data_IF_247869957329
#
_entry.id   IF_247869957329
#
_cell.length_a   1.000
_cell.length_b   1.000
_cell.length_c   1.000
_cell.angle_alpha   90.00
_cell.angle_beta   90.00
_cell.angle_gamma   90.00
#
_symmetry.space_group_name_H-M   'P 1'
#
loop_
_entity.id
_entity.type
_entity.pdbx_description
1 polymer ?
#
# COMPACT_ATOMS: atom_id res chain seq x y z
N UNK A 1 -8.49 9.65 -15.16
CA UNK A 1 -8.33 8.53 -14.50
C UNK A 1 -7.08 9.40 -13.55
N UNK A 2 -7.50 9.55 -12.38
CA UNK A 2 -6.17 9.17 -11.50
C UNK A 2 -6.49 8.10 -10.25
N UNK A 3 -5.45 7.65 -10.32
CA UNK A 3 -5.57 6.32 -9.08
C UNK A 3 -3.78 6.50 -8.20
N UNK A 4 -4.00 5.39 -7.48
CA UNK A 4 -3.01 5.41 -6.67
C UNK A 4 -1.79 4.43 -7.49
N UNK A 5 -0.79 4.92 -7.42
CA UNK A 5 0.47 3.79 -8.19
C UNK A 5 1.19 2.25 -7.61
N UNK A 6 -0.01 1.32 -7.49
CA UNK A 6 -0.54 0.53 -6.25
C UNK A 6 -0.79 -0.61 -7.37
N UNK A 7 -0.30 -1.96 -7.65
CA UNK A 7 -1.08 -2.84 -8.06
C UNK A 7 -1.33 -2.62 -9.60
N UNK A 8 -2.32 -3.35 -9.91
CA UNK A 8 -3.43 -3.05 -11.19
C UNK A 8 -3.76 -1.98 -11.46
N UNK A 9 -3.48 -1.32 -10.85
CA UNK A 9 -3.70 0.23 -11.44
C UNK A 9 -2.34 0.73 -12.05
N UNK A 10 -1.34 -0.10 -12.24
CA UNK A 10 -0.24 0.16 -12.88
C UNK A 10 -0.10 -0.42 -14.32
N UNK A 11 -1.39 -1.66 -14.41
CA UNK A 11 -1.39 -2.19 -15.90
C UNK A 11 -2.34 -0.97 -16.40
N UNK A 12 -3.55 -0.81 -15.64
CA UNK A 12 -4.79 -0.64 -16.89
C UNK A 12 -4.52 1.26 -16.63
N UNK A 13 -3.59 1.92 -15.90
CA UNK A 13 -4.03 3.08 -15.79
C UNK A 13 -2.34 4.03 -16.37
N UNK A 14 -1.87 3.87 -18.07
CA UNK A 14 -0.74 4.42 -18.62
C UNK A 14 -1.15 5.89 -18.70
N UNK A 15 0.40 6.59 -19.07
CA UNK A 15 0.06 8.13 -18.42
C UNK A 15 -0.49 8.41 -19.71
N UNK A 16 -0.67 8.40 -20.70
CA UNK A 16 -1.99 8.24 -21.61
C UNK A 16 -3.15 8.72 -20.97
N UNK A 17 -3.71 8.11 -20.05
CA UNK A 17 -4.78 7.68 -20.06
C UNK A 17 -5.64 8.06 -18.31
N UNK A 18 -4.29 8.53 -17.97
CA UNK A 18 -4.60 9.00 -16.50
C UNK A 18 -3.29 8.70 -15.49
N UNK A 19 -3.34 9.44 -14.53
CA UNK A 19 -1.83 10.39 -13.48
C UNK A 19 -1.91 9.01 -12.95
N UNK A 20 -0.93 8.30 -12.25
CA UNK A 20 -1.19 7.36 -11.22
C UNK A 20 0.04 8.17 -10.35
N UNK A 21 -0.36 7.99 -8.39
CA UNK A 21 -0.13 9.04 -7.77
C UNK A 21 1.11 8.00 -7.16
N UNK A 22 2.34 8.76 -6.76
CA UNK A 22 3.39 8.12 -5.99
C UNK A 22 2.67 7.43 -5.01
N UNK A 23 2.65 5.86 -4.90
CA UNK A 23 2.79 5.33 -3.40
C UNK A 23 3.90 4.98 -2.81
N UNK A 24 4.27 4.85 -1.50
CA UNK A 24 4.96 4.11 -0.54
C UNK A 24 4.68 3.44 0.52
N UNK A 25 5.13 2.10 0.98
CA UNK A 25 4.71 1.45 2.21
C UNK A 25 6.22 1.08 2.89
N UNK A 26 5.85 0.45 4.35
CA UNK A 26 6.70 -0.13 4.86
C UNK A 26 7.76 -1.11 4.09
N UNK A 27 9.51 -1.43 4.20
CA UNK A 27 9.80 -2.63 4.29
C UNK A 27 9.48 -3.64 4.96
N UNK A 28 9.35 -4.98 4.21
CA UNK A 28 8.56 -6.26 4.64
C UNK A 28 9.12 -6.82 6.34
N UNK A 29 10.39 -6.42 6.44
CA UNK A 29 10.33 -7.03 8.25
C UNK A 29 9.62 -6.43 9.21
N UNK A 30 9.10 -4.70 8.93
CA UNK A 30 8.38 -4.09 9.64
C UNK A 30 7.18 -4.61 10.27
N UNK A 31 6.27 -5.30 9.52
CA UNK A 31 5.23 -6.71 9.65
C UNK A 31 4.62 -8.03 9.43
N UNK A 32 6.35 -8.72 10.40
CA UNK A 32 6.72 -9.97 10.21
C UNK A 32 5.87 -10.76 11.12
N UNK A 33 5.54 -9.91 12.42
CA UNK A 33 4.58 -10.37 13.35
C UNK A 33 3.29 -10.54 12.64
N UNK A 34 2.70 -9.54 11.92
CA UNK A 34 1.50 -9.61 11.58
C UNK A 34 1.61 -11.22 10.21
N UNK A 35 2.23 -11.03 9.49
CA UNK A 35 2.96 -12.53 8.75
C UNK A 35 2.56 -14.38 9.83
N UNK A 36 3.00 -13.62 10.63
CA UNK A 36 3.25 -15.21 11.93
C UNK A 36 1.37 -15.21 12.77
N UNK A 37 1.44 -14.12 12.82
CA UNK A 37 0.05 -13.91 13.33
C UNK A 37 -1.35 -14.64 11.98
N UNK A 38 -0.89 -14.13 10.87
CA UNK A 38 -1.85 -14.68 9.97
C UNK A 38 -1.61 -16.41 9.72
N UNK A 39 -0.48 -16.50 9.54
CA UNK A 39 -0.04 -18.03 9.31
C UNK A 39 -0.69 -18.91 11.14
N UNK A 40 -0.22 -18.03 12.24
CA UNK A 40 -0.93 -19.09 12.80
C UNK A 40 -2.98 -19.00 13.29
N UNK A 41 -3.84 -18.59 12.10
CA UNK A 41 -4.89 -18.47 12.29
C UNK A 41 -5.58 -17.51 13.28
N UNK A 42 -4.59 -16.54 13.79
CA UNK A 42 -5.11 -15.61 14.70
C UNK A 42 -5.96 -14.14 13.96
N UNK A 43 -5.68 -13.85 12.41
CA UNK A 43 -5.92 -12.97 11.66
C UNK A 43 -6.92 -13.68 10.50
N UNK A 44 -7.60 -13.24 9.84
CA UNK A 44 -8.01 -13.66 8.52
C UNK A 44 -7.59 -12.66 7.39
N UNK A 45 -7.73 -13.74 6.64
CA UNK A 45 -6.84 -12.91 4.87
C UNK A 45 -7.46 -11.18 4.59
N UNK A 46 -8.67 -10.95 5.42
CA UNK A 46 -9.16 -9.61 5.54
C UNK A 46 -8.13 -8.91 6.22
N UNK A 47 -8.05 -9.14 7.23
CA UNK A 47 -7.07 -8.33 8.31
C UNK A 47 -5.79 -8.05 7.70
N UNK A 48 -5.32 -9.58 7.08
CA UNK A 48 -3.45 -9.30 6.88
C UNK A 48 -3.61 -8.82 5.43
N UNK A 49 -4.77 -8.81 4.83
CA UNK A 49 -4.30 -7.37 3.69
C UNK A 49 -4.94 -6.07 3.65
N UNK A 50 -5.57 -5.66 4.77
CA UNK A 50 -6.25 -4.80 5.36
C UNK A 50 -4.77 -3.85 5.88
N UNK A 51 -3.72 -4.51 6.57
CA UNK A 51 -2.72 -4.08 7.00
C UNK A 51 -1.66 -3.50 6.02
N UNK A 52 -1.79 -3.81 4.57
CA UNK A 52 -0.82 -3.69 4.09
C UNK A 52 -1.72 -1.93 3.17
N UNK A 53 -2.71 -2.13 2.87
CA UNK A 53 -3.34 -0.95 3.00
C UNK A 53 -3.30 0.03 4.15
N UNK A 54 -3.39 -0.21 5.39
CA UNK A 54 -3.13 0.60 6.30
C UNK A 54 -1.76 1.35 6.09
N UNK A 55 -0.91 0.65 5.74
CA UNK A 55 1.03 0.71 6.33
C UNK A 55 1.04 1.61 4.93
N UNK A 56 0.49 2.01 3.85
CA UNK A 56 0.73 2.78 2.76
C UNK A 56 0.24 4.19 2.45
N UNK A 57 1.23 5.09 2.17
CA UNK A 57 1.09 6.74 2.02
C UNK A 57 0.77 6.98 0.88
N UNK A 58 -0.21 7.84 0.24
CA UNK A 58 0.17 8.53 -1.19
C UNK A 58 0.17 9.70 -0.61
N UNK A 59 1.32 10.59 -1.58
CA UNK A 59 1.76 11.47 -2.18
C UNK A 59 0.80 12.41 -2.36
N UNK A 60 0.49 13.45 -1.17
CA UNK A 60 -0.93 14.79 -0.90
C UNK A 60 -0.43 15.61 -1.90
N UNK A 61 0.42 16.19 -1.93
CA UNK A 61 1.60 17.46 -3.20
C UNK A 61 0.93 16.82 -4.71
N UNK A 62 1.72 15.47 -5.27
CA UNK A 62 1.80 15.14 -6.27
C UNK A 62 0.14 14.89 -6.54
N UNK A 63 -0.80 13.99 -5.84
CA UNK A 63 -2.22 14.17 -6.04
C UNK A 63 -3.08 15.19 -6.15
N UNK A 64 -2.72 16.60 -5.19
CA UNK A 64 -2.67 18.27 -5.04
C UNK A 64 -3.04 18.65 -6.81
N UNK A 65 -1.75 18.43 -7.31
CA UNK A 65 -1.03 18.79 -8.64
C UNK A 65 -1.67 18.28 -9.87
N UNK A 66 -1.98 17.26 -9.55
CA UNK A 66 -2.93 16.21 -10.56
C UNK A 66 -4.39 16.51 -10.59
N UNK A 67 -4.71 17.05 -9.59
CA UNK A 67 -6.01 17.29 -9.74
C UNK A 67 -6.34 18.28 -9.68
N UNK A 68 -5.36 19.78 -9.60
CA UNK A 68 -5.46 21.05 -10.86
C UNK A 68 -5.18 20.76 -11.93
N UNK A 69 -4.06 19.67 -12.87
CA UNK A 69 -4.23 20.27 -13.62
C UNK A 69 -4.83 19.09 -14.69
N UNK A 70 -5.86 18.51 -13.80
CA UNK A 70 -7.31 18.04 -14.75
C UNK A 70 -8.69 19.25 -14.51
N UNK A 71 -8.62 19.93 -13.68
CA UNK A 71 -9.64 20.76 -13.28
C UNK A 71 -9.21 22.21 -14.35
N UNK A 72 -8.24 22.10 -14.33
CA UNK A 72 -7.72 23.70 -15.14
C UNK A 72 -7.34 23.50 -16.82
N UNK A 73 -7.59 22.22 -17.37
CA UNK A 73 -7.16 21.31 -18.55
C UNK A 73 -8.43 20.79 -19.29
N UNK A 74 -9.53 21.61 -19.85
CA UNK A 74 -10.36 20.65 -20.50
C UNK A 74 -9.71 19.88 -21.74
N UNK A 75 -8.88 20.67 -22.54
CA UNK A 75 -8.26 19.48 -23.40
C UNK A 75 -7.26 18.28 -22.76
N UNK A 76 -6.42 18.11 -22.21
CA UNK A 76 -5.86 17.30 -21.39
C UNK A 76 -7.07 15.83 -20.98
N UNK A 77 -8.07 16.34 -19.88
CA UNK A 77 -9.61 15.92 -19.93
C UNK A 77 -10.21 14.91 -20.98
N UNK A 78 -10.10 16.18 -21.83
CA UNK A 78 -10.92 14.94 -23.18
C UNK A 78 -9.91 14.33 -23.70
N UNK A 79 -8.60 14.26 -24.16
CA UNK A 79 -7.69 13.67 -24.49
C UNK A 79 -7.21 12.39 -24.04
N UNK A 80 -6.79 12.34 -22.62
CA UNK A 80 -7.07 10.87 -21.63
C UNK A 80 -8.08 10.62 -22.11
N UNK A 81 -9.17 11.11 -21.59
CA UNK A 81 -10.87 10.25 -21.64
C UNK A 81 -10.78 9.56 -23.24
N UNK A 82 -10.32 10.16 -24.02
CA UNK A 82 -10.33 9.51 -25.27
C UNK A 82 -9.70 8.58 -25.34
N UNK A 83 -8.13 8.71 -24.76
CA UNK A 83 -7.54 7.33 -25.14
C UNK A 83 -7.86 6.37 -24.05
N UNK A 84 -8.24 6.70 -23.03
CA UNK A 84 -8.71 5.68 -21.86
C UNK A 84 -9.82 4.48 -22.21
N UNK A 85 -10.95 5.00 -23.59
CA UNK A 85 -12.28 4.40 -23.75
C UNK A 85 -11.14 3.73 -24.97
N UNK A 86 -10.66 4.05 -25.84
CA UNK A 86 -10.15 3.24 -26.87
C UNK A 86 -8.93 2.20 -26.29
N UNK A 87 -8.36 2.50 -24.93
CA UNK A 87 -7.53 1.19 -24.39
C UNK A 87 -8.78 0.54 -23.53
N UNK A 88 -9.91 0.52 -23.17
CA UNK A 88 -10.63 -0.04 -22.39
C UNK A 88 -11.09 -0.77 -23.57
N UNK A 89 -11.27 -0.32 -24.83
CA UNK A 89 -12.05 -1.10 -25.97
C UNK A 89 -11.05 -2.25 -26.61
N UNK A 90 -9.65 -1.84 -26.67
CA UNK A 90 -8.93 -2.62 -27.21
C UNK A 90 -8.49 -3.38 -26.16
N UNK A 91 -8.20 -3.39 -24.81
CA UNK A 91 -7.64 -4.23 -24.20
C UNK A 91 -8.95 -5.21 -23.24
N UNK A 92 -10.12 -4.87 -22.41
CA UNK A 92 -10.99 -5.05 -21.43
C UNK A 92 -12.27 -5.31 -21.86
N UNK A 93 -12.45 -5.20 -23.71
CA UNK A 93 -13.75 -5.78 -24.01
C UNK A 93 -13.90 -7.08 -24.00
N UNK A 94 -15.08 -7.37 -23.61
CA UNK A 94 -15.11 -9.05 -23.57
C UNK A 94 -14.61 -10.17 -24.58
N UNK A 95 -14.88 -9.23 -26.19
CA UNK A 95 -14.31 -10.04 -27.31
C UNK A 95 -12.87 -10.44 -27.34
N UNK A 96 -12.43 -9.33 -26.93
CA UNK A 96 -10.71 -9.32 -26.60
C UNK A 96 -10.26 -10.50 -25.09
N UNK A 97 -11.26 -10.78 -24.19
CA UNK A 97 -10.76 -11.57 -23.08
C UNK A 97 -10.81 -12.99 -22.65
N UNK A 98 -12.29 -12.61 -23.68
CA UNK A 98 -12.50 -14.36 -23.70
C UNK A 98 -11.88 -15.40 -24.46
N UNK A 99 -11.71 -14.92 -25.93
CA UNK A 99 -10.63 -16.01 -26.95
C UNK A 99 -9.04 -16.03 -25.74
N UNK A 100 -8.65 -15.15 -25.19
CA UNK A 100 -7.57 -15.05 -24.14
C UNK A 100 -7.66 -15.86 -23.33
N UNK A 101 -8.30 -15.96 -22.28
CA UNK A 101 -8.80 -17.37 -21.47
C UNK A 101 -8.92 -18.55 -22.05
N UNK A 102 -9.70 -18.32 -23.13
CA UNK A 102 -9.69 -19.97 -23.98
C UNK A 102 -8.55 -20.53 -24.87
N UNK A 103 -7.49 -19.62 -25.04
CA UNK A 103 -5.91 -19.61 -25.40
C UNK A 103 -5.33 -20.43 -24.18
N UNK A 104 -5.14 -19.72 -22.64
CA UNK A 104 -4.67 -19.72 -21.94
C UNK A 104 -5.31 -21.31 -21.34
N UNK A 105 -6.44 -21.68 -21.31
CA UNK A 105 -6.96 -22.78 -20.92
C UNK A 105 -6.13 -24.07 -21.51
N UNK A 106 -6.31 -23.82 -23.07
CA UNK A 106 -5.54 -24.54 -24.31
C UNK A 106 -4.16 -25.40 -23.81
N UNK A 107 -3.34 -23.74 -23.03
CA UNK A 107 -1.99 -24.00 -22.81
C UNK A 107 -1.97 -24.99 -21.55
N UNK A 108 -2.89 -24.36 -20.56
CA UNK A 108 -2.74 -25.05 -19.19
C UNK A 108 -3.35 -26.75 -19.66
N UNK A 109 -4.44 -27.37 -20.53
CA UNK A 109 -4.41 -28.44 -20.33
C UNK A 109 -3.22 -29.19 -21.43
N UNK A 110 -2.80 -28.35 -22.32
CA UNK A 110 -1.73 -29.24 -23.01
C UNK A 110 -0.45 -29.19 -22.15
N UNK A 111 -0.23 -28.51 -21.49
CA UNK A 111 0.79 -28.39 -19.56
C UNK A 111 0.17 -29.84 -18.99
N UNK A 112 -0.53 -29.75 -18.66
CA UNK A 112 -1.65 -31.04 -18.01
C UNK A 112 -1.18 -32.36 -18.20
N UNK A 113 -1.31 -32.70 -19.63
CA UNK A 113 -1.28 -33.85 -19.86
C UNK A 113 -0.08 -34.11 -20.50
N UNK A 114 0.27 -32.78 -20.96
CA UNK A 114 2.36 -33.43 -20.83
C UNK A 114 2.96 -33.65 -19.40
N UNK A 115 1.95 -33.31 -18.42
CA UNK A 115 2.46 -33.80 -17.00
C UNK A 115 2.15 -35.06 -16.42
N UNK A 116 1.00 -35.66 -17.01
CA UNK A 116 0.33 -37.11 -16.30
C UNK A 116 1.98 -37.85 -16.05
N UNK A 117 2.99 -37.96 -16.70
CA UNK A 117 4.03 -38.70 -16.38
C UNK A 117 4.85 -38.72 -15.56
N UNK A 118 4.86 -37.47 -14.77
CA UNK A 118 5.40 -36.91 -13.49
C UNK A 118 4.85 -37.27 -12.00
N UNK A 119 5.34 -37.89 -11.35
CA UNK A 119 4.92 -37.57 -9.85
C UNK A 119 5.26 -36.06 -9.59
N UNK A 120 4.05 -35.86 -8.81
CA UNK A 120 4.07 -34.35 -7.98
C UNK A 120 5.43 -34.88 -7.19
N UNK A 121 5.89 -33.84 -7.36
CA UNK A 121 7.01 -33.56 -6.10
C UNK A 121 6.54 -33.07 -4.96
N UNK A 122 5.48 -32.90 -4.54
CA UNK A 122 5.51 -31.92 -3.47
C UNK A 122 6.64 -31.90 -2.48
N UNK A 123 7.58 -31.00 -2.42
CA UNK A 123 8.54 -31.02 -1.24
C UNK A 123 7.41 -30.95 0.11
N UNK A 124 7.46 -32.07 0.66
CA UNK A 124 6.86 -32.48 1.83
C UNK A 124 6.74 -31.80 3.19
N UNK A 125 7.63 -31.08 2.96
CA UNK A 125 7.97 -29.66 4.50
C UNK A 125 7.97 -28.44 4.43
N UNK A 126 7.70 -27.85 3.06
CA UNK A 126 7.46 -26.70 2.97
C UNK A 126 6.20 -26.33 2.65
N UNK A 127 5.27 -25.54 3.68
CA UNK A 127 4.45 -25.17 3.88
C UNK A 127 4.37 -23.53 4.32
N UNK A 128 4.26 -22.76 2.31
CA UNK A 128 4.63 -21.69 2.46
C UNK A 128 4.37 -20.51 3.65
N UNK A 129 5.53 -19.94 3.89
CA UNK A 129 4.97 -19.40 5.48
C UNK A 129 4.80 -17.85 4.35
N UNK A 130 3.76 -17.18 5.38
CA UNK A 130 3.01 -15.96 4.41
C UNK A 130 3.46 -14.92 4.97
N UNK A 131 4.22 -14.38 4.01
CA UNK A 131 5.52 -13.24 4.19
C UNK A 131 4.84 -11.90 4.87
N UNK A 132 5.12 -11.33 5.36
CA UNK A 132 4.47 -9.63 5.79
C UNK A 132 3.56 -9.67 4.97
N UNK A 133 2.54 -8.69 5.29
CA UNK A 133 1.65 -8.08 4.53
C UNK A 133 2.59 -7.14 3.32
N UNK A 134 3.66 -6.10 3.78
CA UNK A 134 4.18 -5.03 2.70
C UNK A 134 4.94 -6.23 2.44
N UNK A 135 6.03 -7.27 2.45
CA UNK A 135 6.58 -8.11 1.86
C UNK A 135 5.70 -8.62 0.58
N UNK A 136 4.55 -9.47 0.85
CA UNK A 136 3.80 -9.68 -0.14
C UNK A 136 3.44 -8.76 -1.31
N UNK A 137 3.05 -7.73 -0.59
CA UNK A 137 2.57 -6.86 -1.88
C UNK A 137 3.80 -5.48 -2.24
N UNK A 138 4.92 -6.13 -2.20
CA UNK A 138 6.07 -5.63 -2.13
C UNK A 138 6.64 -4.85 -3.30
N UNK A 139 5.91 -5.22 -4.53
CA UNK A 139 6.18 -4.93 -6.03
C UNK A 139 5.11 -3.91 -6.13
N UNK A 140 3.95 -3.88 -5.67
CA UNK A 140 2.69 -2.74 -5.82
C UNK A 140 2.54 -1.53 -5.57
N UNK A 141 3.99 -1.03 -4.40
CA UNK A 141 3.85 0.55 -4.23
C UNK A 141 5.32 1.16 -4.89
N UNK A 142 5.20 2.02 -5.48
CA UNK A 142 6.07 2.76 -6.00
C UNK A 142 7.43 2.60 -5.64
N UNK A 143 7.91 2.70 -4.45
CA UNK A 143 8.91 2.49 -3.44
C UNK A 143 8.44 2.26 -2.12
N UNK A 144 9.60 2.06 -1.58
CA UNK A 144 9.63 1.99 0.37
C UNK A 144 10.12 3.42 1.01
N UNK A 145 9.21 3.95 1.88
CA UNK A 145 9.83 4.81 2.86
C UNK A 145 10.73 4.57 3.87
N UNK A 146 11.60 5.47 3.70
CA UNK A 146 13.25 5.31 4.42
C UNK A 146 12.95 6.70 5.72
N UNK A 147 12.01 6.60 6.40
CA UNK A 147 11.90 7.43 7.81
C UNK A 147 13.39 7.14 8.54
N UNK A 148 14.14 6.72 8.75
CA UNK A 148 15.18 7.05 9.41
C UNK A 148 16.10 7.85 9.14
N UNK A 149 16.29 8.12 7.57
CA UNK A 149 16.70 9.50 6.92
C UNK A 149 15.94 10.69 6.94
N UNK A 150 14.82 10.59 7.38
CA UNK A 150 14.51 11.51 7.32
C UNK A 150 13.86 12.97 8.77
N UNK A 151 13.50 13.53 8.78
CA UNK A 151 13.41 14.25 9.87
C UNK A 151 11.46 14.74 9.71
N UNK A 152 10.89 14.19 10.71
CA UNK A 152 9.38 14.32 10.90
C UNK A 152 8.57 15.40 11.77
N UNK A 153 8.34 16.54 11.02
CA UNK A 153 7.18 17.72 11.52
C UNK A 153 6.07 17.54 11.43
N UNK A 154 5.23 18.02 13.02
CA UNK A 154 4.01 17.75 13.18
C UNK A 154 3.44 18.90 12.49
N UNK A 155 2.13 18.54 10.90
CA UNK A 155 1.67 19.53 10.23
C UNK A 155 0.72 20.21 11.40
N UNK A 156 0.57 21.47 11.20
CA UNK A 156 -0.44 22.35 11.28
C UNK A 156 -1.68 21.97 11.53
N UNK A 157 -2.72 21.70 12.14
CA UNK A 157 -3.93 21.02 11.93
C UNK A 157 -5.05 21.76 12.32
N UNK A 158 -4.87 23.17 12.67
CA UNK A 158 -5.90 24.45 12.67
C UNK A 158 -6.70 24.11 11.65
N UNK A 159 -8.31 23.85 12.70
CA UNK A 159 -9.48 23.35 11.41
C UNK A 159 -9.56 22.07 10.85
N UNK A 160 -8.72 21.16 11.52
CA UNK A 160 -8.76 19.67 11.04
C UNK A 160 -8.65 19.06 12.24
N UNK A 161 -9.23 17.29 11.94
CA UNK A 161 -9.20 16.37 13.45
C UNK A 161 -7.95 16.37 13.52
N UNK A 162 -7.76 16.35 15.32
CA UNK A 162 -6.63 16.35 15.69
C UNK A 162 -6.34 14.55 15.47
N UNK A 163 -5.00 14.74 15.93
CA UNK A 163 -4.39 12.72 16.01
C UNK A 163 -5.48 11.98 16.71
N UNK A 164 -6.10 12.35 18.26
CA UNK A 164 -7.06 11.62 19.01
C UNK A 164 -8.53 11.16 17.87
N UNK A 165 -8.51 12.20 17.47
CA UNK A 165 -9.68 12.09 16.85
C UNK A 165 -9.73 11.38 15.73
N UNK A 166 -9.05 11.14 15.00
CA UNK A 166 -7.87 10.58 13.53
C UNK A 166 -8.28 9.13 14.37
N UNK A 167 -7.54 8.61 15.29
CA UNK A 167 -7.40 7.51 15.68
C UNK A 167 -9.03 6.68 15.94
N UNK A 168 -9.64 7.50 16.45
CA UNK A 168 -11.14 6.92 17.07
C UNK A 168 -11.67 6.80 15.58
N UNK A 169 -11.81 7.83 14.48
CA UNK A 169 -12.29 7.49 13.34
C UNK A 169 -11.94 5.97 12.72
N UNK A 170 -10.53 5.93 12.82
CA UNK A 170 -10.04 4.26 12.31
C UNK A 170 -9.57 3.33 13.41
N UNK A 171 -10.76 3.38 14.68
CA UNK A 171 -10.59 2.33 15.25
C UNK A 171 -11.71 1.23 14.81
N UNK A 172 -11.28 0.53 13.84
CA UNK A 172 -11.87 -0.71 13.32
C UNK A 172 -11.47 -2.07 13.28
N UNK A 173 -12.18 -2.88 13.18
CA UNK A 173 -11.58 -4.17 13.72
C UNK A 173 -10.22 -4.71 12.66
N UNK A 174 -10.74 -4.63 11.47
CA UNK A 174 -9.67 -4.78 10.22
C UNK A 174 -8.19 -4.34 10.68
N UNK A 175 -7.97 -3.20 11.20
CA UNK A 175 -6.77 -2.32 11.55
C UNK A 175 -6.23 -1.94 12.86
N UNK A 176 -7.31 -1.92 13.40
CA UNK A 176 -6.91 -1.86 14.75
C UNK A 176 -5.72 -2.79 15.64
N UNK A 177 -5.31 -3.43 15.07
CA UNK A 177 -3.92 -4.33 15.90
C UNK A 177 -2.79 -3.68 15.12
N UNK A 178 -2.63 -2.92 14.05
CA UNK A 178 -1.41 -2.78 13.10
C UNK A 178 -1.05 -1.21 14.09
N UNK A 179 -1.82 -0.40 14.82
CA UNK A 179 -1.74 0.96 15.27
C UNK A 179 -1.29 0.27 16.64
N UNK A 180 -0.37 1.26 17.12
CA UNK A 180 0.26 0.93 18.16
C UNK A 180 -0.92 1.67 19.49
N UNK A 181 -1.23 1.62 20.80
CA UNK A 181 -1.85 1.96 21.44
C UNK A 181 -1.85 3.72 21.72
N UNK A 182 -3.43 3.88 21.57
CA UNK A 182 -3.78 5.62 21.15
C UNK A 182 -2.83 6.78 22.20
N UNK A 183 -2.23 6.26 23.58
CA UNK A 183 -1.82 7.03 24.18
C UNK A 183 -0.54 6.73 23.71
N UNK A 184 0.19 5.65 23.51
CA UNK A 184 1.77 6.06 22.54
C UNK A 184 1.98 6.88 21.43
N UNK A 185 0.85 6.86 19.97
CA UNK A 185 0.74 7.42 18.79
C UNK A 185 0.91 9.03 19.63
N UNK A 186 -0.35 9.23 20.78
CA UNK A 186 -0.26 10.42 20.97
C UNK A 186 0.95 11.27 21.71
N UNK A 187 1.79 10.06 22.62
CA UNK A 187 3.30 11.11 22.54
C UNK A 187 4.06 10.87 22.19
N UNK A 188 3.82 10.00 20.76
CA UNK A 188 4.81 10.36 19.46
C UNK A 188 4.67 11.56 19.03
N UNK A 189 3.43 12.01 18.92
CA UNK A 189 3.13 13.16 17.99
C UNK A 189 3.24 14.12 18.77
N UNK A 190 3.31 14.25 20.04
CA UNK A 190 3.67 15.36 20.84
C UNK A 190 5.23 15.77 20.99
N UNK A 191 5.86 14.33 20.92
CA UNK A 191 7.14 14.55 20.99
C UNK A 191 7.80 15.03 19.45
N UNK A 192 7.17 15.28 18.44
CA UNK A 192 7.43 15.56 16.84
C UNK A 192 6.95 16.97 17.20
N UNK A 193 5.80 17.76 17.52
CA UNK A 193 5.35 18.61 17.87
C UNK A 193 6.13 19.59 18.48
N UNK A 194 7.34 18.84 19.79
CA UNK A 194 7.58 19.57 20.50
C UNK A 194 8.91 19.71 19.53
N UNK A 195 9.39 19.47 18.67
CA UNK A 195 10.69 19.41 18.19
C UNK A 195 10.68 20.65 16.87
N UNK A 196 9.31 21.29 16.62
CA UNK A 196 9.37 22.05 16.03
C UNK A 196 9.29 22.21 14.29
N UNK A 197 9.63 23.32 14.08
CA UNK A 197 10.10 23.17 12.26
C UNK A 197 11.68 22.49 11.86
N UNK A 198 11.88 21.92 13.06
CA UNK A 198 13.51 21.31 13.14
C UNK A 198 13.15 19.62 12.72
N UNK A 199 12.24 19.39 13.08
CA UNK A 199 11.48 17.94 13.10
C UNK A 199 12.41 17.05 13.72
N UNK A 200 11.96 16.25 14.32
CA UNK A 200 12.39 14.84 15.18
C UNK A 200 12.69 13.70 14.09
N UNK A 201 14.07 13.18 14.80
CA UNK A 201 14.73 11.84 13.93
C UNK A 201 14.10 10.24 15.03
N UNK A 202 14.14 9.84 14.22
CA UNK A 202 13.62 8.83 14.51
C UNK A 202 14.61 8.00 15.55
N UNK A 203 15.51 7.54 15.39
CA UNK A 203 16.34 7.71 16.35
C UNK A 203 16.72 8.33 17.92
N UNK A 204 16.72 9.24 17.56
CA UNK A 204 16.41 10.62 19.21
C UNK A 204 14.73 10.05 19.78
N UNK A 205 14.18 10.16 18.97
CA UNK A 205 12.69 9.70 19.40
C UNK A 205 12.32 8.45 20.29
N UNK A 206 13.02 7.51 19.73
CA UNK A 206 12.86 6.02 20.41
C UNK A 206 13.71 6.03 21.34
N UNK A 207 14.27 6.23 21.72
CA UNK A 207 15.35 6.47 22.70
C UNK A 207 14.76 7.45 23.66
N UNK A 208 14.25 8.45 23.59
CA UNK A 208 13.64 9.35 24.36
C UNK A 208 12.61 8.45 24.78
N UNK A 209 11.67 8.51 23.81
CA UNK A 209 10.53 7.47 24.42
C UNK A 209 10.25 6.28 25.38
N UNK A 210 11.48 5.69 24.68
CA UNK A 210 11.46 3.97 25.68
C UNK A 210 10.65 3.38 24.68
N UNK A 211 10.34 3.57 23.01
CA UNK A 211 10.13 2.60 22.00
C UNK A 211 11.09 2.24 21.01
N UNK A 212 10.69 1.08 20.11
CA UNK A 212 12.05 0.86 19.32
C UNK A 212 11.48 1.82 18.35
N UNK A 213 13.01 1.85 17.57
CA UNK A 213 12.65 2.76 16.30
C UNK A 213 11.42 2.75 15.33
N UNK A 214 11.18 0.87 15.22
CA UNK A 214 10.24 0.26 14.14
C UNK A 214 8.85 0.72 14.46
N UNK A 215 8.58 0.84 15.63
CA UNK A 215 7.44 1.39 16.07
C UNK A 215 7.14 2.55 15.93
N UNK A 216 7.89 3.34 16.20
CA UNK A 216 7.86 4.66 15.62
C UNK A 216 7.74 5.23 14.19
N UNK A 217 8.72 4.58 13.60
CA UNK A 217 8.38 4.54 12.28
C UNK A 217 6.86 4.23 11.36
N UNK A 218 6.10 2.90 12.22
CA UNK A 218 4.94 2.53 11.90
C UNK A 218 3.35 3.80 12.33
N UNK A 219 4.03 4.74 13.31
CA UNK A 219 3.60 5.40 13.80
C UNK A 219 3.09 6.52 13.02
N UNK A 220 4.72 7.15 12.27
CA UNK A 220 4.35 8.38 11.58
C UNK A 220 3.84 7.66 9.80
N UNK A 221 4.01 6.42 9.35
CA UNK A 221 3.29 6.15 8.42
C UNK A 221 1.92 6.39 8.39
N UNK A 222 1.40 6.15 9.50
CA UNK A 222 -0.20 6.07 9.92
C UNK A 222 -0.73 7.71 9.98
#
# INVERSE_FOLDING_TARGET
LLVSDWDGMKDTVTPDVGFRITSRTLPGPHLAQEALRYQGGYDSYVQYCSIASAMTEIDMGELTARILDLAQNPGLRRKMGAAGQARARALYDWSRIIPQMQDLWGEQEARRTAAEARPARYAADALPIAPSPTGLFGSYPTGFANLAEVALVARDLTGRLGPAETMDLRDYAGVKRVFAPKAQVLAVFQAIEGAGALGARIAPLATGLGVPPHVIERIAMW
#
